data_IF_469011387956
#
_entry.id   IF_469011387956
#
_cell.length_a   1.000
_cell.length_b   1.000
_cell.length_c   1.000
_cell.angle_alpha   90.00
_cell.angle_beta   90.00
_cell.angle_gamma   90.00
#
_symmetry.space_group_name_H-M   'P 1'
#
loop_
_entity.id
_entity.type
_entity.pdbx_description
1 polymer ?
#
# COMPACT_ATOMS: atom_id res chain seq x y z
N UNK A 1 -28.74 -48.09 11.59
CA UNK A 1 -29.68 -46.96 12.40
C UNK A 1 -28.92 -46.74 13.54
N UNK A 2 -28.89 -45.15 13.72
CA UNK A 2 -28.06 -44.62 14.95
C UNK A 2 -27.01 -43.96 14.67
N UNK A 3 -26.72 -42.69 14.28
CA UNK A 3 -26.96 -41.30 14.81
C UNK A 3 -25.74 -40.60 15.70
N UNK A 4 -25.86 -39.70 15.00
CA UNK A 4 -24.74 -38.34 15.71
C UNK A 4 -23.48 -38.69 16.32
N UNK A 5 -22.57 -37.61 16.01
CA UNK A 5 -22.98 -36.13 15.91
C UNK A 5 -21.48 -35.15 15.27
N UNK A 6 -21.40 -34.52 14.75
CA UNK A 6 -20.63 -33.62 13.65
C UNK A 6 -20.40 -32.35 14.52
N UNK A 7 -19.29 -32.24 14.58
CA UNK A 7 -18.80 -31.31 15.77
C UNK A 7 -16.92 -31.25 15.41
N UNK A 8 -16.27 -30.61 14.03
CA UNK A 8 -15.37 -29.61 14.00
C UNK A 8 -16.00 -28.81 12.61
N UNK A 9 -16.33 -27.43 12.89
CA UNK A 9 -15.35 -26.15 13.13
C UNK A 9 -14.88 -25.82 11.67
N UNK A 10 -16.20 -25.31 10.94
CA UNK A 10 -15.90 -24.29 10.52
C UNK A 10 -14.75 -23.45 10.10
N UNK A 11 -13.60 -23.87 9.12
CA UNK A 11 -12.75 -23.04 8.80
C UNK A 11 -12.02 -23.49 7.38
N UNK A 12 -12.98 -22.58 6.40
CA UNK A 12 -12.33 -21.48 5.68
C UNK A 12 -13.03 -19.99 5.80
N UNK A 13 -13.01 -19.11 6.70
CA UNK A 13 -14.23 -18.04 6.33
C UNK A 13 -12.62 -17.08 6.22
N UNK A 14 -11.63 -17.31 6.41
CA UNK A 14 -10.23 -16.74 5.93
C UNK A 14 -10.10 -15.83 4.13
N UNK A 15 -10.75 -16.65 3.57
CA UNK A 15 -10.57 -16.12 1.81
C UNK A 15 -11.37 -15.60 1.05
N UNK A 16 -12.34 -15.28 1.67
CA UNK A 16 -13.49 -14.17 1.21
C UNK A 16 -13.84 -12.26 1.47
N UNK A 17 -12.60 -12.52 1.58
CA UNK A 17 -12.54 -10.86 2.32
C UNK A 17 -11.57 -9.66 1.51
N UNK A 18 -10.81 -9.96 0.24
CA UNK A 18 -10.30 -8.89 -1.00
C UNK A 18 -11.35 -9.20 -2.15
N UNK A 19 -12.37 -9.56 -2.58
CA UNK A 19 -12.98 -9.32 -3.84
C UNK A 19 -13.43 -7.80 -3.62
N UNK A 20 -13.64 -7.04 -2.91
CA UNK A 20 -14.09 -5.45 -3.62
C UNK A 20 -13.63 -5.42 -4.86
N UNK A 21 -15.05 -5.03 -5.58
CA UNK A 21 -14.52 -4.64 -7.13
C UNK A 21 -13.81 -3.84 -7.08
N UNK A 22 -11.93 -4.38 -7.92
CA UNK A 22 -10.76 -4.37 -7.58
C UNK A 22 -10.63 -2.83 -7.50
N UNK A 23 -10.82 -1.69 -6.30
CA UNK A 23 -10.69 -0.69 -6.38
C UNK A 23 -8.93 -0.29 -6.63
N UNK A 24 -8.73 -0.03 -8.12
CA UNK A 24 -7.55 0.32 -8.55
C UNK A 24 -6.51 1.11 -7.84
N UNK A 25 -6.97 2.33 -7.64
CA UNK A 25 -6.35 3.46 -6.49
C UNK A 25 -5.88 2.85 -5.21
N UNK A 26 -6.82 2.10 -4.77
CA UNK A 26 -6.23 1.62 -3.50
C UNK A 26 -4.90 0.35 -3.69
N UNK A 27 -4.92 -0.32 -5.10
CA UNK A 27 -3.67 -1.25 -4.99
C UNK A 27 -2.60 -0.05 -5.93
N UNK A 28 -3.01 0.48 -6.32
CA UNK A 28 -1.63 1.79 -6.63
C UNK A 28 -1.20 2.46 -5.12
N UNK A 29 -2.20 3.05 -4.33
CA UNK A 29 -1.95 3.38 -3.15
C UNK A 29 -1.20 2.38 -2.34
N UNK A 30 -1.55 0.88 -2.15
CA UNK A 30 0.02 0.02 -1.62
C UNK A 30 1.07 0.33 -2.30
N UNK A 31 1.05 0.24 -3.49
CA UNK A 31 2.79 0.56 -4.33
C UNK A 31 3.14 1.59 -3.40
N UNK A 32 2.66 2.53 -3.45
CA UNK A 32 3.31 3.80 -3.45
C UNK A 32 3.57 4.12 -1.72
N UNK A 33 2.60 3.62 -0.97
CA UNK A 33 3.14 3.52 0.02
C UNK A 33 4.15 2.37 0.93
N UNK A 34 4.45 1.45 -0.09
CA UNK A 34 5.70 0.36 -0.17
C UNK A 34 6.82 1.39 -0.50
N UNK A 35 6.61 1.99 -2.04
CA UNK A 35 7.84 2.73 -2.08
C UNK A 35 8.43 3.48 -1.19
N UNK A 36 7.31 4.73 -1.17
CA UNK A 36 7.05 5.80 0.31
C UNK A 36 8.43 5.32 1.63
N UNK A 37 7.86 4.03 2.34
CA UNK A 37 8.30 3.45 3.35
C UNK A 37 9.88 2.64 2.94
N UNK A 38 9.88 2.18 2.19
CA UNK A 38 11.20 1.33 2.08
C UNK A 38 12.43 2.60 1.40
N UNK A 39 11.60 3.30 1.07
CA UNK A 39 12.96 4.52 0.46
C UNK A 39 13.10 5.08 1.72
N UNK A 40 12.18 5.36 2.69
CA UNK A 40 12.46 5.84 4.38
C UNK A 40 13.61 5.33 4.43
N UNK A 41 13.34 4.00 5.17
CA UNK A 41 14.16 2.75 5.58
C UNK A 41 15.32 3.00 5.14
N UNK A 42 15.76 3.04 4.04
CA UNK A 42 17.18 2.54 3.08
C UNK A 42 17.59 4.35 3.12
N UNK A 43 17.57 5.34 3.55
CA UNK A 43 17.56 6.98 3.35
C UNK A 43 18.30 6.69 2.08
N UNK A 44 17.28 6.27 1.07
CA UNK A 44 16.44 6.89 -0.38
C UNK A 44 16.42 7.80 -0.76
N UNK A 45 15.34 8.40 0.33
CA UNK A 45 14.43 9.49 0.19
C UNK A 45 13.57 9.41 0.92
N UNK A 46 12.73 10.64 0.68
CA UNK A 46 11.34 10.81 1.45
C UNK A 46 10.06 11.59 0.78
N UNK A 47 9.26 11.09 0.82
CA UNK A 47 8.13 11.30 0.30
C UNK A 47 7.85 12.90 1.05
N UNK A 48 7.21 13.54 -0.54
CA UNK A 48 6.78 15.43 -0.08
C UNK A 48 5.67 15.55 0.86
N UNK A 49 4.87 16.44 1.91
CA UNK A 49 4.27 16.37 2.45
C UNK A 49 2.71 16.01 1.71
N UNK A 50 2.87 16.54 0.71
CA UNK A 50 1.72 16.70 -0.67
C UNK A 50 1.63 15.44 -1.17
N UNK A 51 2.63 14.14 -1.22
CA UNK A 51 2.88 13.54 -2.12
C UNK A 51 1.31 12.23 -2.01
N UNK A 52 0.58 12.47 -1.56
CA UNK A 52 -0.36 11.49 -1.50
C UNK A 52 -1.89 12.65 -1.66
N UNK A 53 -1.73 13.78 -1.63
CA UNK A 53 -2.98 14.33 -2.33
C UNK A 53 -2.76 14.87 -3.54
N UNK A 54 -1.21 14.61 -4.15
CA UNK A 54 -0.88 15.02 -5.81
C UNK A 54 -1.18 13.51 -6.36
N UNK A 55 -1.18 12.29 -5.47
CA UNK A 55 -1.38 10.72 -6.12
C UNK A 55 -2.96 10.90 -6.35
N UNK A 56 -4.03 11.23 -5.32
CA UNK A 56 -4.98 11.70 -4.95
C UNK A 56 -5.62 12.24 -6.29
N UNK A 57 -5.07 13.69 -6.51
CA UNK A 57 -5.38 14.02 -7.41
C UNK A 57 -5.26 13.64 -8.83
N UNK A 58 -4.29 12.94 -9.44
CA UNK A 58 -3.92 11.94 -10.11
C UNK A 58 -4.91 10.82 -10.30
N UNK A 59 -5.49 10.30 -9.77
CA UNK A 59 -6.54 8.67 -9.33
C UNK A 59 -7.75 9.66 -9.78
N UNK A 60 -8.10 10.88 -9.09
CA UNK A 60 -9.20 11.56 -10.11
C UNK A 60 -9.17 11.73 -11.63
N UNK A 61 -7.86 12.56 -11.72
CA UNK A 61 -7.69 12.68 -13.30
C UNK A 61 -7.92 10.99 -14.05
N UNK A 62 -7.85 10.23 -13.37
CA UNK A 62 -7.93 9.04 -13.86
C UNK A 62 -9.17 8.03 -14.24
N UNK A 63 -10.24 9.23 -13.93
CA UNK A 63 -11.50 9.02 -13.27
C UNK A 63 -12.31 8.16 -12.13
N UNK A 64 -10.89 8.30 -11.05
CA UNK A 64 -11.21 7.53 -10.14
C UNK A 64 -13.21 7.73 -9.14
N UNK A 65 -13.75 7.23 -8.48
CA UNK A 65 -14.62 7.88 -8.00
C UNK A 65 -14.25 7.99 -6.61
N UNK A 66 -15.30 9.11 -5.88
CA UNK A 66 -15.27 9.45 -4.53
C UNK A 66 -15.07 8.54 -3.32
N UNK A 67 -15.50 7.11 -3.37
CA UNK A 67 -15.47 5.90 -3.11
C UNK A 67 -13.92 5.27 -3.34
N UNK A 68 -13.35 5.05 -4.38
CA UNK A 68 -11.78 4.96 -5.21
C UNK A 68 -11.01 5.80 -3.98
N UNK A 69 -11.52 6.70 -3.98
CA UNK A 69 -10.16 7.66 -3.66
C UNK A 69 -10.30 7.68 -2.08
N UNK A 70 -11.68 7.42 -1.63
CA UNK A 70 -11.51 7.22 0.17
C UNK A 70 -11.08 6.08 0.53
N UNK A 71 -11.06 5.04 -0.61
CA UNK A 71 -10.51 3.74 -0.39
C UNK A 71 -8.79 3.53 -0.50
N UNK A 72 -8.49 4.69 -1.63
CA UNK A 72 -7.14 4.77 -1.93
C UNK A 72 -6.27 5.60 -0.45
N UNK A 73 -7.18 6.60 0.25
CA UNK A 73 -6.21 7.22 1.01
C UNK A 73 -6.45 6.34 2.30
N UNK A 74 -7.26 5.59 2.78
CA UNK A 74 -7.36 4.89 3.69
C UNK A 74 -6.27 3.80 3.49
N UNK A 75 -6.14 2.90 2.15
CA UNK A 75 -5.02 2.18 2.24
C UNK A 75 -3.76 2.55 2.30
N UNK A 76 -3.37 3.42 1.74
CA UNK A 76 -2.17 4.12 1.83
C UNK A 76 -2.31 4.99 3.63
N UNK A 77 -2.61 5.13 4.08
CA UNK A 77 -2.84 6.18 5.61
C UNK A 77 -2.52 4.63 6.37
N UNK A 78 -3.62 3.57 6.65
CA UNK A 78 -2.63 2.41 7.13
C UNK A 78 -1.64 1.67 6.85
N UNK A 79 -1.19 1.23 5.83
CA UNK A 79 -0.33 0.94 5.56
C UNK A 79 1.26 2.16 5.93
N UNK A 80 1.34 3.13 6.03
CA UNK A 80 2.10 3.93 6.56
C UNK A 80 1.89 4.10 7.90
N UNK A 81 0.64 4.22 8.66
CA UNK A 81 0.69 4.26 9.75
C UNK A 81 1.45 2.56 10.67
N UNK A 82 1.29 1.18 10.06
CA UNK A 82 1.62 0.07 10.40
C UNK A 82 2.71 0.42 10.07
N UNK A 83 3.47 0.89 9.41
CA UNK A 83 5.16 0.67 9.19
C UNK A 83 5.22 1.70 9.96
N UNK A 84 4.80 2.70 10.65
CA UNK A 84 5.28 3.65 11.71
C UNK A 84 4.99 2.98 13.64
N UNK A 85 4.41 2.06 13.27
CA UNK A 85 4.24 1.27 13.95
C UNK A 85 5.60 0.00 14.07
N UNK A 86 5.79 0.04 13.62
CA UNK A 86 6.48 -1.20 13.14
C UNK A 86 8.25 -0.56 13.18
N UNK A 87 8.37 0.52 13.18
CA UNK A 87 9.82 1.23 13.23
C UNK A 87 10.51 0.40 14.61
N UNK A 88 9.85 -0.36 15.99
CA UNK A 88 10.81 -0.74 16.87
C UNK A 88 11.19 -1.75 16.21
N UNK A 89 11.16 -2.32 14.92
CA UNK A 89 11.71 -3.42 14.28
C UNK A 89 12.46 -3.23 13.36
N UNK A 90 13.91 -3.43 13.66
CA UNK A 90 15.00 -2.57 12.91
C UNK A 90 14.69 -3.06 11.55
N UNK A 91 14.95 -2.40 10.09
CA UNK A 91 15.11 -2.08 8.77
C UNK A 91 15.74 -3.02 7.72
N UNK A 92 15.08 -4.07 7.56
CA UNK A 92 16.43 -5.09 6.76
C UNK A 92 17.40 -4.38 6.36
N UNK A 93 18.53 -4.52 5.79
CA UNK A 93 19.41 -3.72 5.72
C UNK A 93 19.84 -3.84 3.92
N UNK A 94 19.80 -2.17 3.63
CA UNK A 94 18.91 -2.46 2.10
C UNK A 94 20.29 -1.81 1.51
N UNK A 95 20.73 -3.06 0.26
CA UNK A 95 21.52 -3.14 -0.56
C UNK A 95 21.85 -2.08 -1.75
N UNK A 96 23.37 -1.67 -1.73
CA UNK A 96 23.32 -0.19 -2.96
C UNK A 96 22.43 -0.37 -3.83
N UNK A 97 22.10 -1.46 -4.92
CA UNK A 97 21.18 -1.57 -5.86
C UNK A 97 19.62 -1.46 -5.68
N UNK A 98 19.24 -1.80 -4.03
CA UNK A 98 18.05 -1.76 -3.57
C UNK A 98 17.72 -0.07 -3.83
N UNK A 99 18.62 0.64 -2.78
CA UNK A 99 19.07 1.83 -2.80
C UNK A 99 19.19 2.74 -3.68
N UNK A 100 19.81 2.63 -5.01
CA UNK A 100 19.71 3.20 -6.06
C UNK A 100 18.65 2.97 -6.96
N UNK A 101 17.88 1.98 -6.87
CA UNK A 101 16.61 1.69 -7.53
C UNK A 101 15.05 2.17 -6.62
N UNK A 102 15.30 2.34 -5.47
CA UNK A 102 14.17 3.37 -4.88
C UNK A 102 14.75 4.63 -4.55
N UNK A 103 15.98 5.32 -4.71
CA UNK A 103 16.07 6.60 -5.30
C UNK A 103 15.28 7.02 -6.54
N UNK A 104 15.43 6.41 -7.42
CA UNK A 104 15.02 6.75 -9.24
C UNK A 104 13.63 6.47 -8.87
N UNK A 105 12.41 5.45 -8.38
CA UNK A 105 11.33 5.34 -7.96
C UNK A 105 10.80 6.62 -7.30
N UNK A 106 11.56 6.92 -6.14
CA UNK A 106 11.20 8.41 -5.48
C UNK A 106 11.39 9.74 -6.60
N UNK A 107 12.08 9.54 -6.92
CA UNK A 107 12.07 11.01 -7.91
C UNK A 107 11.27 10.77 -8.79
N UNK A 108 11.06 9.91 -9.54
CA UNK A 108 9.41 10.21 -10.09
C UNK A 108 8.38 10.39 -9.41
N UNK A 109 8.18 9.83 -8.12
CA UNK A 109 6.83 10.01 -7.25
C UNK A 109 7.25 11.92 -6.68
N UNK A 110 8.35 12.16 -6.57
CA UNK A 110 8.52 13.45 -6.32
C UNK A 110 8.27 14.28 -7.66
N UNK A 111 8.48 13.77 -8.58
CA UNK A 111 8.23 14.52 -10.00
C UNK A 111 6.51 14.15 -10.27
N UNK A 112 6.11 13.62 -9.06
CA UNK A 112 4.11 13.36 -9.75
C UNK A 112 3.65 12.47 -10.48
N UNK A 113 4.98 11.98 -11.08
CA UNK A 113 4.37 10.79 -12.61
C UNK A 113 4.37 9.75 -11.30
N UNK A 114 2.55 9.19 -11.71
CA UNK A 114 2.29 8.03 -11.34
C UNK A 114 1.74 6.93 -12.15
N UNK A 115 1.55 7.27 -13.09
CA UNK A 115 1.49 6.31 -14.42
C UNK A 115 1.89 4.75 -14.38
N UNK A 116 3.19 4.67 -13.77
CA UNK A 116 4.11 3.19 -13.36
C UNK A 116 3.55 2.45 -11.84
N UNK A 117 3.24 2.97 -11.58
CA UNK A 117 2.14 2.70 -9.90
C UNK A 117 1.74 1.57 -10.18
#
# INVERSE_FOLDING_TARGET
>A
MRLLAPALALLPVLSACVSTPSNPSAARATVLAGIVSRASACNAGYARRDTLDRFLQSERARGATPEQIAGARSTYVTISEAQTINQGIRPEPCTAEERATLRGQMNTVRANRFETL
#
